data_IF_654144040180
#
_entry.id   IF_654144040180
#
_cell.length_a   1.000
_cell.length_b   1.000
_cell.length_c   1.000
_cell.angle_alpha   90.00
_cell.angle_beta   90.00
_cell.angle_gamma   90.00
#
_symmetry.space_group_name_H-M   'P 1'
#
loop_
_entity.id
_entity.type
_entity.pdbx_description
1 polymer ?
#
# COMPACT_ATOMS: atom_id res chain seq x y z
N UNK A 1 -11.79 -13.20 16.63
CA UNK A 1 -11.22 -13.03 15.90
C UNK A 1 -10.41 -11.60 16.20
N UNK A 2 -9.34 -11.54 16.52
CA UNK A 2 -8.94 -9.76 16.24
C UNK A 2 -8.47 -9.88 14.55
N UNK A 3 -9.02 -8.94 14.20
CA UNK A 3 -8.81 -8.68 12.55
C UNK A 3 -7.45 -7.91 12.30
N UNK A 4 -7.58 -8.10 11.01
CA UNK A 4 -6.42 -7.52 10.54
C UNK A 4 -6.02 -5.98 10.59
N UNK A 5 -5.04 -5.67 10.62
CA UNK A 5 -4.55 -4.08 11.63
C UNK A 5 -3.81 -3.36 10.62
N UNK A 6 -4.53 -2.68 10.04
CA UNK A 6 -3.74 -1.75 8.56
C UNK A 6 -3.09 -0.07 9.09
N UNK A 7 -2.39 -0.06 8.88
CA UNK A 7 -1.67 1.78 9.12
C UNK A 7 -2.56 2.53 8.06
N UNK A 8 -3.05 3.44 8.83
CA UNK A 8 -3.92 4.72 8.34
C UNK A 8 -3.10 5.96 8.97
N UNK A 9 -3.93 7.16 8.35
CA UNK A 9 -3.78 8.22 8.41
C UNK A 9 -4.79 8.68 8.23
N UNK A 10 -5.29 10.23 9.10
CA UNK A 10 -6.31 10.86 9.23
C UNK A 10 -6.54 12.04 7.84
N UNK A 11 -8.14 11.47 6.71
CA UNK A 11 -7.95 11.97 5.72
C UNK A 11 -7.83 13.70 5.52
N UNK A 12 -7.74 14.43 6.70
CA UNK A 12 -7.97 15.52 6.51
C UNK A 12 -6.58 16.68 6.69
N UNK A 13 -5.17 15.22 7.09
CA UNK A 13 -4.12 15.55 6.57
C UNK A 13 -3.66 15.04 5.39
N UNK A 14 -3.80 14.80 4.59
CA UNK A 14 -3.80 14.75 2.75
C UNK A 14 -4.20 16.31 2.23
N UNK A 15 -3.21 16.75 1.73
CA UNK A 15 -3.17 18.13 1.33
C UNK A 15 -2.62 18.46 -0.16
N UNK A 16 -3.41 17.32 -0.70
CA UNK A 16 -3.17 17.07 -1.97
C UNK A 16 -4.93 17.33 -2.54
N UNK A 17 -4.73 17.39 -4.13
CA UNK A 17 -6.27 17.17 -4.30
C UNK A 17 -7.04 15.68 -4.51
N UNK A 18 -7.99 15.27 -4.56
CA UNK A 18 -8.61 14.67 -4.53
C UNK A 18 -7.84 13.14 -5.17
N UNK A 19 -7.85 13.67 -6.22
CA UNK A 19 -7.51 12.48 -7.79
C UNK A 19 -5.82 12.57 -7.92
N UNK A 20 -4.91 11.95 -8.73
CA UNK A 20 -3.61 12.09 -9.43
C UNK A 20 -2.86 11.55 -8.39
N UNK A 21 -1.57 11.92 -9.41
CA UNK A 21 0.06 11.78 -8.23
C UNK A 21 0.70 13.06 -8.12
N UNK A 22 0.79 13.04 -6.67
CA UNK A 22 1.39 14.50 -6.54
C UNK A 22 2.79 13.81 -6.05
N UNK A 23 4.04 14.15 -6.93
CA UNK A 23 5.46 14.22 -6.94
C UNK A 23 5.89 14.79 -5.29
N UNK A 24 6.55 13.61 -4.30
CA UNK A 24 7.25 14.26 -3.34
C UNK A 24 8.50 14.09 -3.07
N UNK A 25 9.26 14.64 -3.69
CA UNK A 25 10.63 14.48 -4.56
C UNK A 25 11.62 14.42 -3.37
N UNK A 26 11.04 15.36 -2.22
CA UNK A 26 11.93 15.29 -0.79
C UNK A 26 10.54 15.03 0.01
N UNK A 27 10.69 13.83 0.50
CA UNK A 27 9.60 13.15 1.05
C UNK A 27 9.02 13.24 2.75
N UNK A 28 8.60 14.75 2.09
CA UNK A 28 7.92 15.61 3.24
C UNK A 28 6.79 15.60 3.65
N UNK A 29 5.58 15.39 2.88
CA UNK A 29 4.31 15.14 3.09
C UNK A 29 4.77 13.70 3.42
N UNK A 30 4.89 13.05 2.80
CA UNK A 30 5.00 11.54 3.50
C UNK A 30 5.71 11.20 4.62
N UNK A 31 6.96 11.77 5.35
CA UNK A 31 6.77 11.50 6.36
C UNK A 31 6.23 12.50 7.31
N UNK A 32 5.32 13.49 7.06
CA UNK A 32 4.28 13.94 8.30
C UNK A 32 3.36 13.41 7.51
N UNK A 33 2.90 12.54 7.36
CA UNK A 33 1.70 11.69 7.66
C UNK A 33 2.38 10.78 8.44
N UNK A 34 3.28 9.65 8.22
CA UNK A 34 3.33 8.89 9.08
C UNK A 34 3.62 9.36 10.66
N UNK A 35 4.31 10.59 10.75
CA UNK A 35 4.20 11.21 12.40
C UNK A 35 2.33 11.09 13.05
N UNK A 36 1.68 10.99 12.00
CA UNK A 36 0.39 10.89 11.94
C UNK A 36 -0.46 9.70 12.17
N UNK A 37 0.11 8.38 11.49
CA UNK A 37 -0.35 6.96 11.18
C UNK A 37 -0.08 6.52 12.14
N UNK A 38 -1.76 5.74 12.34
CA UNK A 38 -2.27 4.77 13.78
C UNK A 38 -2.66 3.46 12.79
N UNK A 39 -3.07 2.64 13.54
CA UNK A 39 -3.07 1.20 13.05
C UNK A 39 -4.88 0.75 13.64
N UNK A 40 -5.83 0.47 12.94
CA UNK A 40 -7.16 0.38 12.97
C UNK A 40 -7.23 -0.73 12.03
N UNK A 41 -8.44 -1.14 12.65
CA UNK A 41 -8.92 -3.06 12.07
C UNK A 41 -9.27 -2.49 10.78
N UNK A 42 -8.81 -2.96 9.78
CA UNK A 42 -9.28 -3.14 8.19
C UNK A 42 -10.95 -2.76 7.66
N UNK A 43 -11.67 -3.53 8.30
CA UNK A 43 -12.70 -3.41 7.84
C UNK A 43 -13.41 -1.96 8.56
N UNK A 44 -12.87 -1.73 9.66
CA UNK A 44 -13.34 0.10 10.22
C UNK A 44 -12.77 1.05 8.93
N UNK A 45 -11.30 0.56 8.44
CA UNK A 45 -10.54 1.65 7.27
C UNK A 45 -11.33 1.47 6.33
N UNK A 46 -11.97 0.60 6.25
CA UNK A 46 -12.27 0.19 4.45
C UNK A 46 -13.58 1.04 4.15
N UNK A 47 -14.36 1.29 6.11
CA UNK A 47 -15.62 1.53 5.22
C UNK A 47 -15.49 2.93 6.09
N UNK A 48 -14.64 3.73 7.16
CA UNK A 48 -14.50 5.01 7.22
C UNK A 48 -13.65 6.07 6.51
N UNK A 49 -14.36 6.58 5.88
CA UNK A 49 -13.80 8.45 4.72
C UNK A 49 -12.93 9.05 5.39
N UNK A 50 -12.87 8.85 7.21
CA UNK A 50 -12.32 10.09 7.48
C UNK A 50 -10.80 9.27 7.89
N UNK A 51 -10.19 8.04 7.19
CA UNK A 51 -9.10 7.50 7.20
C UNK A 51 -8.82 6.84 5.49
N UNK A 52 -7.80 7.36 5.80
CA UNK A 52 -7.04 6.90 4.22
C UNK A 52 -5.89 5.40 4.90
N UNK A 53 -5.94 4.60 4.05
CA UNK A 53 -4.78 3.18 4.51
C UNK A 53 -3.58 3.88 3.60
N UNK A 54 -2.74 3.63 4.36
CA UNK A 54 -1.22 3.79 3.40
C UNK A 54 -1.15 2.54 3.04
N UNK A 55 -0.97 3.00 1.41
CA UNK A 55 -0.46 1.73 0.79
C UNK A 55 0.82 1.69 0.00
N UNK A 56 1.54 0.81 0.47
CA UNK A 56 3.05 1.07 -0.31
C UNK A 56 3.07 0.64 -1.69
N UNK A 57 3.19 1.49 -2.68
CA UNK A 57 3.72 0.39 -3.89
C UNK A 57 4.86 0.88 -4.81
N UNK A 58 4.66 -0.20 -5.30
CA UNK A 58 6.44 -0.56 -5.93
C UNK A 58 6.28 -0.70 -8.05
N UNK A 59 6.55 -0.16 -8.58
CA UNK A 59 6.61 -0.87 -10.01
C UNK A 59 8.10 -1.41 -10.41
N UNK A 60 7.94 -2.98 -10.66
CA UNK A 60 9.34 -3.09 -11.42
C UNK A 60 9.76 -2.69 -12.53
N UNK A 61 11.15 -2.53 -12.77
CA UNK A 61 11.23 -2.26 -13.83
C UNK A 61 12.72 -2.84 -14.66
N UNK A 62 13.13 -3.45 -15.58
CA UNK A 62 14.31 -3.84 -16.13
C UNK A 62 14.48 -3.86 -17.67
N UNK A 63 15.65 -2.87 -18.12
CA UNK A 63 15.88 -2.48 -19.27
C UNK A 63 14.79 -1.86 -19.80
N UNK A 64 14.22 -0.89 -19.79
CA UNK A 64 13.13 -0.21 -19.92
C UNK A 64 11.63 -0.59 -20.32
N UNK A 65 12.02 -1.95 -19.92
CA UNK A 65 10.29 -2.83 -19.92
C UNK A 65 9.88 -2.90 -18.42
N UNK A 66 8.88 -2.94 -18.27
CA UNK A 66 8.01 -2.84 -16.81
C UNK A 66 6.92 -4.00 -16.88
N UNK A 67 7.42 -5.28 -15.32
CA UNK A 67 6.65 -5.79 -14.93
C UNK A 67 5.19 -5.86 -15.10
N UNK A 68 4.12 -6.10 -15.72
CA UNK A 68 2.95 -6.34 -15.78
C UNK A 68 2.30 -7.86 -14.81
N UNK A 69 1.36 -7.38 -14.29
CA UNK A 69 0.51 -8.78 -13.97
C UNK A 69 -0.41 -8.53 -14.21
N UNK A 70 -1.27 -10.16 -14.39
CA UNK A 70 -2.33 -10.15 -15.29
C UNK A 70 -3.35 -10.66 -13.66
N UNK A 71 -4.51 -9.96 -13.92
CA UNK A 71 -5.71 -10.42 -12.29
C UNK A 71 -6.20 -11.67 -12.84
N UNK A 72 -5.88 -12.91 -11.88
CA UNK A 72 -6.34 -13.41 -12.05
C UNK A 72 -8.71 -13.76 -11.55
N UNK A 73 -8.95 -14.37 -11.87
CA UNK A 73 -10.56 -14.60 -11.84
C UNK A 73 -11.23 -14.88 -10.18
N UNK A 74 -9.89 -15.09 -9.42
CA UNK A 74 -10.04 -15.25 -8.01
C UNK A 74 -10.33 -14.17 -6.66
N UNK A 75 -9.63 -13.05 -7.83
CA UNK A 75 -9.64 -11.86 -7.06
C UNK A 75 -11.24 -11.51 -6.74
N UNK A 76 -11.98 -10.33 -5.70
CA UNK A 76 -13.09 -10.47 -5.46
C UNK A 76 -13.71 -8.95 -6.04
N UNK A 77 -12.60 -8.47 -6.66
CA UNK A 77 -12.95 -7.30 -7.71
C UNK A 77 -13.48 -7.84 -9.09
N UNK A 78 -14.89 -8.36 -9.67
CA UNK A 78 -15.04 -8.56 -10.73
C UNK A 78 -14.87 -7.83 -12.43
N UNK A 79 -14.72 -6.79 -12.00
CA UNK A 79 -14.41 -5.46 -12.72
C UNK A 79 -13.14 -5.30 -13.30
N UNK A 80 -12.07 -6.17 -12.29
CA UNK A 80 -10.91 -5.87 -12.75
C UNK A 80 -9.94 -7.02 -13.38
N UNK A 81 -11.16 -8.05 -13.10
CA UNK A 81 -11.02 -9.66 -14.05
C UNK A 81 -10.27 -9.11 -15.37
N UNK A 82 -9.11 -10.18 -15.38
CA UNK A 82 -8.22 -9.99 -16.96
C UNK A 82 -7.78 -8.98 -17.49
N UNK A 83 -7.86 -8.02 -16.48
CA UNK A 83 -7.04 -6.68 -16.90
C UNK A 83 -5.45 -6.46 -16.01
N UNK A 84 -4.71 -5.83 -17.03
CA UNK A 84 -3.12 -5.80 -16.68
C UNK A 84 -3.44 -4.56 -14.71
N UNK A 85 -2.14 -4.76 -14.93
CA UNK A 85 -1.98 -3.71 -13.29
C UNK A 85 -0.73 -4.08 -13.57
N UNK A 86 0.35 -2.45 -13.23
CA UNK A 86 1.34 -2.02 -13.30
C UNK A 86 1.93 -2.05 -11.43
N UNK A 87 2.56 -2.59 -10.84
CA UNK A 87 2.87 -2.30 -9.76
C UNK A 87 2.44 -3.34 -8.68
N UNK A 88 2.98 -3.37 -7.60
CA UNK A 88 2.74 -4.41 -6.44
C UNK A 88 2.87 -3.51 -5.02
N UNK A 89 1.92 -3.66 -4.76
CA UNK A 89 1.65 -2.63 -3.19
C UNK A 89 0.33 -3.88 -2.44
N UNK A 90 0.23 -3.25 -1.52
CA UNK A 90 -1.06 -4.17 -0.22
C UNK A 90 -0.50 -3.01 0.87
N UNK A 91 -1.29 -3.75 2.18
CA UNK A 91 -1.61 -3.15 3.24
C UNK A 91 -0.50 -2.98 4.19
N UNK A 92 -0.08 -2.13 4.84
CA UNK A 92 1.02 -2.35 6.22
C UNK A 92 0.12 -2.74 7.50
N UNK A 93 0.78 -4.65 7.56
CA UNK A 93 0.16 -4.54 8.92
C UNK A 93 0.86 -4.54 10.27
N UNK A 94 0.09 -4.38 11.65
CA UNK A 94 1.08 -4.22 12.68
C UNK A 94 1.97 -5.19 13.15
N UNK A 95 2.09 -6.12 12.29
CA UNK A 95 2.88 -7.17 11.93
C UNK A 95 3.99 -7.28 11.65
N UNK A 96 4.10 -6.59 11.10
CA UNK A 96 5.43 -5.85 9.77
C UNK A 96 6.62 -5.24 10.91
N UNK A 97 5.91 -4.43 11.74
CA UNK A 97 7.31 -4.28 12.94
C UNK A 97 7.66 -5.28 13.96
N UNK A 98 7.75 -6.59 13.37
CA UNK A 98 8.29 -7.77 13.78
C UNK A 98 9.24 -7.64 12.95
N UNK A 99 9.75 -7.26 11.60
CA UNK A 99 10.53 -7.52 10.86
C UNK A 99 11.83 -6.79 11.27
N UNK A 100 12.00 -5.96 12.25
CA UNK A 100 13.12 -5.45 12.79
C UNK A 100 13.45 -4.31 11.26
N UNK A 101 12.96 -4.38 10.80
CA UNK A 101 13.26 -3.39 9.63
C UNK A 101 13.64 -1.81 10.63
N UNK A 102 14.08 -0.73 10.35
CA UNK A 102 13.97 0.45 10.25
C UNK A 102 12.94 1.55 10.02
N UNK A 103 12.47 0.43 8.87
CA UNK A 103 11.28 1.64 7.62
C UNK A 103 10.27 0.72 8.21
N UNK A 104 8.79 0.54 8.85
CA UNK A 104 7.60 -0.11 8.60
C UNK A 104 7.41 -0.28 7.31
N UNK A 105 6.94 1.28 6.57
CA UNK A 105 6.56 0.55 5.09
C UNK A 105 7.16 0.35 4.33
N UNK A 106 8.34 0.15 4.23
CA UNK A 106 9.47 -0.93 3.59
C UNK A 106 9.11 -2.29 4.06
N UNK A 107 9.19 -2.81 4.97
CA UNK A 107 8.62 -3.80 5.68
C UNK A 107 7.65 -4.74 5.29
N UNK A 108 6.55 -3.61 5.27
CA UNK A 108 5.26 -3.94 4.52
C UNK A 108 5.56 -4.15 3.09
N UNK A 109 5.73 -3.00 2.29
CA UNK A 109 6.25 -3.41 0.97
C UNK A 109 7.12 -4.46 0.36
N UNK A 110 8.24 -4.86 1.09
CA UNK A 110 9.32 -6.15 0.81
C UNK A 110 8.23 -7.33 1.24
N UNK A 111 7.55 -7.33 2.32
CA UNK A 111 6.25 -8.69 2.24
C UNK A 111 5.69 -8.95 1.18
N UNK A 112 4.81 -7.89 0.62
CA UNK A 112 3.47 -7.88 -0.22
C UNK A 112 4.19 -8.20 -1.12
N UNK A 113 5.60 -7.66 -1.94
CA UNK A 113 6.66 -7.98 -2.90
C UNK A 113 6.61 -9.27 -2.90
N UNK A 114 7.28 -9.82 -1.54
CA UNK A 114 7.61 -11.83 -1.52
C UNK A 114 6.13 -12.41 -1.74
N UNK A 115 5.20 -12.17 -1.73
CA UNK A 115 3.96 -12.83 -1.70
C UNK A 115 3.40 -12.40 -3.17
N UNK A 116 3.78 -12.01 -3.89
CA UNK A 116 3.40 -11.79 -5.31
C UNK A 116 4.09 -11.82 -6.26
N UNK A 117 5.52 -11.87 -5.94
CA UNK A 117 6.61 -11.81 -6.80
C UNK A 117 7.77 -12.96 -6.30
N UNK A 118 8.12 -13.89 -7.61
CA UNK A 118 9.39 -14.62 -6.96
C UNK A 118 10.58 -13.61 -8.42
N UNK A 119 11.34 -13.32 -8.19
CA UNK A 119 12.74 -12.81 -8.79
C UNK A 119 13.78 -14.53 -8.57
N UNK A 120 13.99 -15.11 -10.17
CA UNK A 120 14.52 -15.97 -10.30
C UNK A 120 16.16 -15.24 -10.78
#
# INVERSE_FOLDING_TARGET
MQGERVLVVPRGDIDVGPFGFFPDPHPTGYRRLLGRARFLDREKAETNPDWKQLIPYLTVVRMGSCFLMRRGRKQSEARLHDRCSLGVGGHIDAADRRSGAPDLVLAGLYREMAEEVVFT
#
